data_IF_700796892749
#
_entry.id   IF_700796892749
#
_cell.length_a   1.000
_cell.length_b   1.000
_cell.length_c   1.000
_cell.angle_alpha   90.00
_cell.angle_beta   90.00
_cell.angle_gamma   90.00
#
_symmetry.space_group_name_H-M   'P 1'
#
loop_
_entity.id
_entity.type
_entity.pdbx_description
1 polymer ?
#
# COMPACT_ATOMS: atom_id res chain seq x y z
N UNK A 1 -13.87 -6.87 -21.66
CA UNK A 1 -12.73 -6.37 -20.80
C UNK A 1 -13.41 -6.34 -19.43
N UNK A 2 -13.92 -4.75 -19.26
CA UNK A 2 -14.44 -4.17 -17.85
C UNK A 2 -14.94 -4.73 -17.42
N UNK A 3 -16.13 -5.78 -17.62
CA UNK A 3 -16.91 -6.84 -16.62
C UNK A 3 -16.05 -7.73 -16.48
N UNK A 4 -15.14 -8.44 -16.77
CA UNK A 4 -14.00 -9.29 -16.25
C UNK A 4 -13.52 -8.63 -15.36
N UNK A 5 -12.39 -7.04 -14.85
CA UNK A 5 -12.07 -6.95 -14.41
C UNK A 5 -12.92 -6.33 -13.46
N UNK A 6 -14.25 -6.04 -13.27
CA UNK A 6 -15.58 -5.94 -12.25
C UNK A 6 -15.17 -7.02 -11.84
N UNK A 7 -15.67 -8.15 -12.21
CA UNK A 7 -15.61 -9.53 -11.72
C UNK A 7 -14.50 -10.09 -10.87
N UNK A 8 -13.37 -10.20 -11.22
CA UNK A 8 -12.01 -10.57 -10.55
C UNK A 8 -11.98 -9.37 -9.55
N UNK A 9 -12.54 -8.06 -9.65
CA UNK A 9 -12.51 -7.26 -8.00
C UNK A 9 -13.61 -7.33 -7.14
N UNK A 10 -14.75 -7.73 -7.89
CA UNK A 10 -15.23 -8.24 -6.93
C UNK A 10 -15.47 -9.74 -5.98
N UNK A 11 -14.70 -10.78 -6.57
CA UNK A 11 -14.09 -11.96 -6.19
C UNK A 11 -13.20 -11.72 -5.08
N UNK A 12 -12.46 -10.59 -5.39
CA UNK A 12 -11.05 -10.48 -4.03
C UNK A 12 -12.30 -10.28 -2.92
N UNK A 13 -13.04 -9.16 -3.01
CA UNK A 13 -13.36 -8.17 -1.96
C UNK A 13 -13.96 -9.29 -1.55
N UNK A 14 -15.22 -10.42 -2.34
CA UNK A 14 -15.57 -11.55 -1.05
C UNK A 14 -15.00 -11.67 -0.16
N UNK A 15 -13.81 -12.52 -1.07
CA UNK A 15 -12.50 -13.45 -0.50
C UNK A 15 -11.94 -12.50 0.90
N UNK A 16 -11.76 -11.07 0.66
CA UNK A 16 -11.17 -10.45 2.47
C UNK A 16 -12.41 -10.27 3.12
N UNK A 17 -13.61 -10.06 2.47
CA UNK A 17 -14.77 -10.23 3.45
C UNK A 17 -14.83 -11.58 4.46
N UNK A 18 -14.96 -12.87 3.39
CA UNK A 18 -14.61 -14.27 3.79
C UNK A 18 -13.25 -14.32 4.97
N UNK A 19 -12.33 -13.72 5.04
CA UNK A 19 -11.34 -13.92 6.03
C UNK A 19 -12.03 -13.35 7.04
N UNK A 20 -12.15 -12.29 7.03
CA UNK A 20 -12.34 -11.74 7.96
C UNK A 20 -13.82 -12.28 9.18
N UNK A 21 -14.58 -12.80 8.86
CA UNK A 21 -15.62 -13.67 8.98
C UNK A 21 -14.73 -15.15 10.06
N UNK A 22 -13.99 -15.60 9.19
CA UNK A 22 -13.49 -16.59 9.55
C UNK A 22 -12.67 -16.40 10.45
N UNK A 23 -11.89 -15.77 10.91
CA UNK A 23 -11.16 -15.03 11.93
C UNK A 23 -11.91 -14.92 13.00
N UNK A 24 -13.22 -14.38 13.12
CA UNK A 24 -14.29 -14.35 13.99
C UNK A 24 -14.92 -15.42 14.48
N UNK A 25 -14.92 -17.11 13.64
CA UNK A 25 -14.98 -17.94 13.59
C UNK A 25 -14.05 -18.55 14.70
N UNK A 26 -12.98 -18.33 14.35
CA UNK A 26 -11.36 -19.18 15.19
C UNK A 26 -11.78 -19.53 16.68
N UNK A 27 -11.30 -20.55 17.23
CA UNK A 27 -10.72 -20.22 18.46
C UNK A 27 -9.92 -19.79 19.07
N UNK A 28 -9.00 -19.47 17.64
CA UNK A 28 -8.12 -18.57 18.62
C UNK A 28 -7.60 -17.47 17.54
N UNK A 29 -8.18 -16.41 17.70
CA UNK A 29 -8.61 -15.40 16.74
C UNK A 29 -6.89 -14.50 16.31
N UNK A 30 -6.26 -14.14 15.58
CA UNK A 30 -5.62 -13.53 15.34
C UNK A 30 -4.29 -12.60 15.85
N UNK A 31 -5.60 -11.88 16.86
CA UNK A 31 -4.63 -11.15 17.86
C UNK A 31 -4.42 -11.95 18.81
N UNK A 32 -4.78 -13.41 19.56
CA UNK A 32 -4.03 -14.44 20.38
C UNK A 32 -2.90 -15.11 19.28
N UNK A 33 -2.09 -15.30 18.21
CA UNK A 33 -1.23 -15.67 17.57
C UNK A 33 -0.34 -14.92 17.02
N UNK A 34 -0.79 -13.38 16.49
CA UNK A 34 0.31 -12.51 16.75
C UNK A 34 0.67 -11.65 17.37
N UNK A 35 1.98 -11.21 17.11
CA UNK A 35 2.02 -10.27 18.41
C UNK A 35 1.07 -8.75 18.25
N UNK A 36 1.47 -7.86 18.91
CA UNK A 36 0.62 -6.49 19.01
C UNK A 36 1.28 -5.88 17.41
N UNK A 37 2.46 -5.88 17.50
CA UNK A 37 3.09 -5.22 16.23
C UNK A 37 2.53 -5.85 14.79
N UNK A 38 2.51 -7.37 14.82
CA UNK A 38 2.36 -7.92 13.54
C UNK A 38 1.10 -7.82 12.98
N UNK A 39 0.00 -7.66 14.18
CA UNK A 39 -1.47 -7.54 14.03
C UNK A 39 -1.61 -6.19 13.67
N UNK A 40 -0.87 -5.10 13.67
CA UNK A 40 -0.90 -3.31 13.39
C UNK A 40 -0.32 -3.99 12.31
N UNK A 41 0.57 -4.47 12.14
CA UNK A 41 1.01 -4.60 10.33
C UNK A 41 0.07 -5.32 9.45
N UNK A 42 -0.68 -6.35 9.94
CA UNK A 42 -1.80 -6.87 9.34
C UNK A 42 -3.22 -5.99 8.86
N UNK A 43 -3.64 -4.82 9.94
CA UNK A 43 -4.26 -3.97 10.15
C UNK A 43 -3.96 -2.93 8.74
N UNK A 44 -3.05 -2.32 8.27
CA UNK A 44 -2.45 -2.34 7.64
C UNK A 44 -2.87 -2.48 5.97
N UNK A 45 -2.33 -3.81 5.96
CA UNK A 45 -2.51 -4.33 4.97
C UNK A 45 -3.93 -4.55 4.40
N UNK A 46 -4.94 -5.07 5.54
CA UNK A 46 -6.46 -5.22 5.44
C UNK A 46 -6.29 -3.71 4.81
N UNK A 47 -6.39 -2.62 5.00
CA UNK A 47 -6.64 -1.11 4.58
C UNK A 47 -6.12 -1.24 3.12
N UNK A 48 -5.19 -1.22 3.12
CA UNK A 48 -4.09 -1.27 1.76
C UNK A 48 -4.79 -2.20 0.93
N UNK A 49 -5.25 -3.31 0.97
CA UNK A 49 -5.57 -4.08 -0.05
C UNK A 49 -7.09 -3.69 -0.05
N UNK A 50 -8.17 -2.93 0.39
CA UNK A 50 -9.52 -2.50 0.41
C UNK A 50 -9.50 -1.78 -0.20
N UNK A 51 -8.09 -0.18 -0.28
CA UNK A 51 -8.21 0.82 -1.26
C UNK A 51 -8.17 -0.05 -2.57
N UNK A 52 -7.01 -0.59 -2.52
CA UNK A 52 -6.21 -1.01 -3.79
C UNK A 52 -7.53 -1.73 -4.67
N UNK A 53 -8.50 -2.57 -3.48
CA UNK A 53 -9.79 -3.23 -4.60
C UNK A 53 -10.76 -2.44 -4.66
N UNK A 54 -11.20 -1.35 -4.28
CA UNK A 54 -12.02 0.11 -4.77
C UNK A 54 -11.20 0.80 -5.82
N UNK A 55 -10.23 0.64 -5.79
CA UNK A 55 -9.57 1.62 -7.01
C UNK A 55 -9.64 0.59 -8.28
N UNK A 56 -9.79 -0.79 -8.54
CA UNK A 56 -9.57 -1.25 -9.18
C UNK A 56 -11.17 -1.97 -9.58
N UNK A 57 -12.09 -1.20 -8.98
CA UNK A 57 -13.40 -1.63 -9.16
C UNK A 57 -13.94 -0.48 -9.94
N UNK A 58 -13.52 1.04 -9.38
CA UNK A 58 -13.74 1.94 -10.36
C UNK A 58 -13.08 1.88 -12.11
N UNK A 59 -12.01 1.27 -12.08
CA UNK A 59 -11.39 1.00 -13.64
C UNK A 59 -12.86 -0.22 -14.24
N UNK A 60 -13.68 -0.99 -13.73
CA UNK A 60 -14.40 -1.59 -14.53
C UNK A 60 -16.00 -0.60 -15.23
N UNK A 61 -15.94 0.64 -14.72
CA UNK A 61 -16.56 1.70 -15.42
C UNK A 61 -15.87 2.72 -16.05
N UNK A 62 -16.33 2.86 -17.48
CA UNK A 62 -15.52 3.12 -18.42
C UNK A 62 -14.93 4.39 -18.42
N UNK A 63 -15.54 5.09 -17.76
CA UNK A 63 -14.92 6.35 -17.27
C UNK A 63 -13.95 6.36 -16.64
N UNK A 64 -13.62 5.69 -15.61
CA UNK A 64 -12.58 5.69 -14.30
C UNK A 64 -11.21 5.01 -15.28
N UNK A 65 -11.68 3.98 -15.85
CA UNK A 65 -10.80 3.76 -16.63
C UNK A 65 -9.88 4.23 -17.96
N UNK A 66 -10.68 4.58 -18.80
CA UNK A 66 -10.25 5.92 -19.77
C UNK A 66 -9.82 7.28 -18.95
N UNK A 67 -10.18 7.50 -17.98
CA UNK A 67 -9.03 8.47 -16.76
C UNK A 67 -7.76 7.73 -16.48
N UNK A 68 -8.13 6.86 -15.81
CA UNK A 68 -6.69 5.97 -15.77
C UNK A 68 -5.93 5.74 -17.28
N UNK A 69 -6.40 5.84 -18.20
CA UNK A 69 -5.47 5.81 -19.46
C UNK A 69 -4.69 7.06 -19.76
N UNK A 70 -5.47 7.96 -19.66
CA UNK A 70 -5.14 9.61 -20.00
C UNK A 70 -4.63 10.37 -18.99
N UNK A 71 -4.80 10.26 -17.60
CA UNK A 71 -4.10 11.09 -16.94
C UNK A 71 -2.83 9.80 -16.12
N UNK A 72 -1.94 9.40 -16.71
CA UNK A 72 -0.87 8.47 -16.31
C UNK A 72 -0.70 8.41 -14.93
N UNK A 73 -0.92 9.60 -14.23
CA UNK A 73 -0.36 9.36 -12.63
C UNK A 73 -1.59 8.89 -11.61
N UNK A 74 -2.20 8.68 -11.96
CA UNK A 74 -3.40 7.56 -11.40
C UNK A 74 -3.25 6.64 -11.62
N UNK A 75 -2.57 5.88 -12.42
CA UNK A 75 -2.23 4.97 -12.90
C UNK A 75 -0.75 4.40 -12.50
N UNK A 76 0.15 4.87 -11.80
CA UNK A 76 1.51 4.88 -11.10
C UNK A 76 1.25 5.15 -10.03
N UNK A 77 0.06 5.52 -9.11
CA UNK A 77 -0.30 5.77 -7.90
C UNK A 77 -1.24 4.35 -7.85
N UNK A 78 -1.62 3.81 -8.36
CA UNK A 78 -2.02 2.53 -8.07
C UNK A 78 -1.42 1.47 -7.90
N UNK A 79 -0.44 1.75 -8.65
CA UNK A 79 1.48 0.62 -8.81
C UNK A 79 1.71 0.80 -7.64
N UNK A 80 2.04 2.12 -7.66
CA UNK A 80 2.82 2.49 -6.40
C UNK A 80 2.28 1.53 -4.50
N UNK A 81 1.48 2.05 -5.07
CA UNK A 81 0.07 1.23 -3.71
C UNK A 81 0.34 -0.13 -3.91
N UNK A 82 0.06 -0.55 -4.44
CA UNK A 82 -0.14 -1.62 -4.62
C UNK A 82 1.79 -2.40 -4.45
N UNK A 83 2.97 -1.94 -5.16
CA UNK A 83 3.98 -2.71 -4.75
C UNK A 83 4.33 -1.92 -3.36
N UNK A 84 4.61 -0.91 -3.76
CA UNK A 84 5.61 -0.26 -2.37
C UNK A 84 4.69 -0.26 -0.92
N UNK A 85 3.04 -0.17 -1.11
CA UNK A 85 2.29 -0.44 0.10
C UNK A 85 2.16 -1.63 0.48
N UNK A 86 1.15 -2.75 -0.46
CA UNK A 86 0.66 -3.98 -0.34
C UNK A 86 1.71 -4.88 -0.28
N UNK A 87 2.38 -5.00 -1.46
CA UNK A 87 3.69 -6.00 -2.06
C UNK A 87 4.79 -6.02 -0.28
N UNK A 88 5.57 -5.10 -0.65
CA UNK A 88 6.38 -4.74 0.32
C UNK A 88 6.17 -4.49 1.96
N UNK A 89 4.81 -3.97 2.22
CA UNK A 89 4.85 -4.36 4.00
C UNK A 89 4.34 -5.95 4.36
N UNK A 90 3.83 -6.46 2.70
CA UNK A 90 3.22 -8.18 3.23
C UNK A 90 4.90 -8.67 3.37
N UNK A 91 5.60 -8.40 2.56
CA UNK A 91 6.62 -9.00 2.77
C UNK A 91 7.46 -8.81 3.79
N UNK A 92 7.82 -7.56 4.65
CA UNK A 92 8.54 -7.31 5.68
C UNK A 92 7.92 -7.75 7.11
N UNK A 93 6.75 -8.09 6.73
CA UNK A 93 5.43 -8.76 7.55
C UNK A 93 6.03 -10.48 7.98
N UNK A 94 5.74 -10.83 6.51
CA UNK A 94 6.66 -11.61 6.09
C UNK A 94 7.88 -12.81 7.14
N UNK A 95 8.53 -11.59 6.69
CA UNK A 95 10.23 -11.58 6.74
C UNK A 95 10.53 -11.52 8.45
N UNK A 96 9.74 -10.92 9.13
CA UNK A 96 9.81 -10.73 10.59
C UNK A 96 8.79 -12.09 11.17
N UNK A 97 7.85 -12.55 10.72
CA UNK A 97 7.03 -13.52 11.54
C UNK A 97 7.61 -14.73 11.03
N UNK A 98 8.33 -15.15 10.16
CA UNK A 98 9.56 -16.52 10.17
C UNK A 98 11.03 -15.84 10.96
N UNK A 99 10.64 -14.84 11.21
CA UNK A 99 12.29 -14.37 12.38
C UNK A 99 13.43 -14.35 11.06
N UNK A 100 13.41 -13.92 10.08
CA UNK A 100 14.20 -14.32 9.11
C UNK A 100 14.95 -12.75 9.45
N UNK A 101 14.39 -11.70 9.71
CA UNK A 101 14.68 -10.01 9.83
C UNK A 101 13.90 -10.05 10.80
N UNK A 102 14.52 -9.19 11.83
CA UNK A 102 14.34 -8.47 13.22
C UNK A 102 13.94 -6.77 12.51
N UNK A 103 12.44 -6.23 12.33
CA UNK A 103 12.22 -5.41 11.62
C UNK A 103 11.91 -4.72 13.23
N UNK A 104 12.59 -2.91 13.20
CA UNK A 104 12.42 -1.99 13.74
C UNK A 104 11.17 -1.06 14.24
N UNK A 105 10.35 -0.95 15.16
CA UNK A 105 9.06 0.02 14.60
C UNK A 105 9.33 1.18 14.25
N UNK A 106 10.27 1.64 14.05
CA UNK A 106 11.04 3.41 13.42
C UNK A 106 10.98 2.88 12.45
N UNK A 107 11.42 2.25 11.54
CA UNK A 107 11.80 1.56 10.34
C UNK A 107 10.37 1.88 9.73
N UNK A 108 9.41 0.46 10.11
CA UNK A 108 8.25 1.06 9.54
C UNK A 108 7.32 2.45 9.55
N UNK A 109 7.41 3.32 11.00
CA UNK A 109 7.09 4.60 10.68
C UNK A 109 7.50 5.41 9.64
N UNK A 110 8.68 5.02 9.45
CA UNK A 110 9.45 5.98 8.52
C UNK A 110 9.51 5.40 7.19
N UNK A 111 9.05 4.75 6.83
CA UNK A 111 8.71 3.26 5.71
C UNK A 111 6.96 3.77 5.31
N UNK A 112 6.22 3.89 6.11
CA UNK A 112 4.90 3.57 5.97
C UNK A 112 4.64 5.88 5.64
N UNK A 113 5.33 6.69 6.53
CA UNK A 113 5.65 7.99 6.35
C UNK A 113 5.96 8.43 4.84
N UNK A 114 7.18 7.81 4.31
CA UNK A 114 7.65 7.84 3.11
C UNK A 114 6.66 7.41 2.02
N UNK A 115 5.84 6.43 2.57
CA UNK A 115 4.99 5.64 1.44
C UNK A 115 3.49 6.52 1.39
N UNK A 116 3.20 7.33 2.52
CA UNK A 116 1.83 7.91 2.34
C UNK A 116 2.38 9.43 1.89
N UNK A 117 2.90 9.95 2.46
CA UNK A 117 3.27 11.05 1.61
C UNK A 117 3.95 11.24 0.03
N UNK A 118 4.58 10.12 -0.32
CA UNK A 118 4.96 10.06 -1.82
C UNK A 118 3.79 9.70 -2.55
N UNK A 119 2.78 8.76 -2.30
CA UNK A 119 1.57 8.85 -2.72
C UNK A 119 0.67 9.81 -2.51
N UNK A 120 0.63 10.30 -2.18
CA UNK A 120 -0.37 11.29 -1.41
C UNK A 120 -0.29 13.12 -2.97
N UNK A 121 1.27 12.95 -2.79
CA UNK A 121 1.97 13.79 -3.98
C UNK A 121 1.55 13.45 -5.23
N UNK A 122 1.69 12.03 -5.52
CA UNK A 122 1.20 11.59 -6.80
C UNK A 122 -0.52 11.62 -6.67
N UNK A 123 -1.27 11.37 -6.16
CA UNK A 123 -2.37 11.28 -6.68
C UNK A 123 -2.63 12.82 -6.62
N UNK A 124 -2.32 13.64 -5.69
CA UNK A 124 -2.37 15.35 -5.74
C UNK A 124 -2.30 15.45 -7.32
N UNK A 125 -1.35 15.28 -7.82
CA UNK A 125 -0.84 16.10 -9.67
C UNK A 125 -2.05 15.07 -10.04
N UNK A 126 -2.34 14.05 -10.18
CA UNK A 126 -3.29 12.98 -11.21
C UNK A 126 -4.51 13.96 -10.89
N UNK A 127 -5.35 14.31 -9.31
CA UNK A 127 -6.50 15.43 -9.40
C UNK A 127 -6.06 16.26 -9.85
N UNK A 128 -4.79 17.28 -10.04
CA UNK A 128 -4.47 18.62 -10.25
C UNK A 128 -4.83 18.23 -12.33
N UNK A 129 -4.16 17.53 -12.12
CA UNK A 129 -4.37 17.26 -13.85
C UNK A 129 -5.86 16.98 -14.22
N UNK A 130 -6.47 16.14 -13.65
CA UNK A 130 -8.12 16.06 -14.17
C UNK A 130 -9.06 17.23 -13.90
N UNK A 131 -8.43 18.04 -12.97
CA UNK A 131 -9.58 19.01 -12.76
C UNK A 131 -8.57 20.55 -13.41
N UNK A 132 -7.81 20.13 -14.02
CA UNK A 132 -6.77 21.35 -14.63
C UNK A 132 -6.73 22.57 -14.24
N UNK A 133 -6.14 21.95 -12.85
CA UNK A 133 -5.70 22.79 -11.68
C UNK A 133 -4.23 23.16 -11.66
N UNK A 134 -3.49 24.00 -11.73
CA UNK A 134 -2.04 24.31 -11.58
C UNK A 134 -1.47 23.62 -10.47
N UNK A 135 -0.29 22.72 -10.33
CA UNK A 135 0.58 22.48 -9.39
C UNK A 135 1.50 23.90 -8.78
N UNK A 136 1.27 23.67 -7.45
CA UNK A 136 1.96 24.54 -6.64
C UNK A 136 3.61 24.53 -7.00
N UNK A 137 4.72 25.76 -6.56
CA UNK A 137 5.37 26.09 -6.59
C UNK A 137 6.76 25.00 -5.83
N UNK A 138 7.36 24.35 -6.42
CA UNK A 138 7.90 23.38 -5.97
C UNK A 138 7.70 22.11 -6.18
N UNK A 139 6.68 21.56 -6.65
CA UNK A 139 5.84 19.91 -6.63
C UNK A 139 7.16 19.05 -7.06
N UNK A 140 8.08 19.09 -7.41
CA UNK A 140 9.11 18.44 -8.11
C UNK A 140 10.09 18.29 -6.77
N UNK A 141 10.49 18.86 -5.89
CA UNK A 141 11.54 18.83 -5.28
C UNK A 141 10.57 18.40 -3.67
N UNK A 142 9.00 18.52 -3.74
CA UNK A 142 8.53 18.17 -2.69
C UNK A 142 8.78 16.66 -2.77
N UNK A 143 8.21 16.13 -3.90
CA UNK A 143 8.26 14.67 -4.38
C UNK A 143 9.18 13.75 -3.82
N UNK A 144 10.55 14.28 -4.64
CA UNK A 144 11.83 14.00 -4.45
C UNK A 144 12.47 13.93 -2.97
N UNK A 145 11.80 14.60 -2.24
CA UNK A 145 12.29 14.33 -0.87
C UNK A 145 11.34 13.42 -0.35
N UNK A 146 9.71 13.50 -0.40
CA UNK A 146 9.29 12.60 -0.20
C UNK A 146 9.90 11.35 -0.61
N UNK A 147 9.37 10.54 -1.73
CA UNK A 147 10.42 9.43 -2.22
C UNK A 147 11.55 9.35 -1.69
N UNK A 148 12.60 10.28 -1.23
CA UNK A 148 13.98 9.71 -0.86
C UNK A 148 13.76 9.12 0.49
N UNK A 149 12.39 9.46 1.17
CA UNK A 149 12.74 8.92 2.59
C UNK A 149 12.12 7.43 2.16
N UNK A 150 11.62 6.85 1.65
CA UNK A 150 11.37 5.31 1.70
C UNK A 150 13.02 4.74 1.24
N UNK A 151 14.19 4.77 0.18
CA UNK A 151 15.07 4.26 0.32
C UNK A 151 16.53 4.40 1.76
N UNK A 152 15.80 5.61 2.15
CA UNK A 152 16.04 6.20 3.67
C UNK A 152 16.42 5.03 4.81
N UNK A 153 14.59 4.79 4.75
CA UNK A 153 14.31 4.09 5.39
C UNK A 153 15.00 2.50 5.53
N UNK A 154 14.85 1.80 3.94
CA UNK A 154 15.53 -0.06 3.67
C UNK A 154 17.33 0.44 4.28
N UNK A 155 17.97 1.86 4.23
CA UNK A 155 19.08 1.60 4.25
C UNK A 155 18.80 1.50 6.29
N UNK A 156 18.67 2.50 6.66
CA UNK A 156 18.09 2.11 7.89
C UNK A 156 18.16 0.69 8.65
N UNK A 157 16.93 -0.23 7.92
CA UNK A 157 16.65 -1.85 8.21
C UNK A 157 17.95 -2.07 8.06
N UNK A 158 18.56 -1.81 6.69
CA UNK A 158 20.06 -2.92 6.68
C UNK A 158 20.90 -2.91 7.77
N UNK A 159 20.96 -1.46 8.20
CA UNK A 159 22.02 -1.04 9.12
C UNK A 159 21.55 -1.53 10.74
N UNK A 160 20.76 -1.79 11.18
CA UNK A 160 19.98 -2.23 12.34
C UNK A 160 19.57 -3.40 12.01
N UNK A 161 19.75 -4.27 11.34
CA UNK A 161 19.70 -5.21 11.29
C UNK A 161 20.74 -6.20 11.24
N UNK A 162 21.50 -6.93 13.29
CA UNK A 162 22.63 -7.56 12.98
C UNK A 162 22.51 -8.81 11.72
N UNK A 163 23.75 -8.98 11.29
CA UNK A 163 23.89 -10.39 10.37
C UNK A 163 24.00 -11.28 11.43
N UNK A 164 23.42 -12.38 11.71
CA UNK A 164 23.32 -13.36 12.32
C UNK A 164 24.17 -14.10 11.59
N UNK A 165 25.70 -13.85 12.16
CA UNK A 165 26.56 -14.78 11.87
C UNK A 165 26.51 -16.54 12.57
#
# INVERSE_FOLDING_TARGET
LYIISGLGGLLQFWALIQLFIMNKELNKPWDAILSRFEFGLLKILAILLAIKMILQLLTALPYFANLATTVLDFTIGYLHWTFLGLVSISLFLFLHYYKLIRIPKNFIRLYLFGFVATEGIIFYKGIASWLRFPLFDGYFLVLVIASATLPIALVYLLVNTPSKK
#
